data_IF_908822706551
#
_entry.id   IF_908822706551
#
_cell.length_a   1.000
_cell.length_b   1.000
_cell.length_c   1.000
_cell.angle_alpha   90.00
_cell.angle_beta   90.00
_cell.angle_gamma   90.00
#
_symmetry.space_group_name_H-M   'P 1'
#
loop_
_entity.id
_entity.type
_entity.pdbx_description
1 polymer ?
#
# COMPACT_ATOMS: atom_id res chain seq x y z
N UNK A 1 -6.44 0.48 -1.51
CA UNK A 1 -6.66 1.28 0.18
C UNK A 1 -7.54 0.11 0.78
N UNK A 2 -8.54 -1.09 0.44
CA UNK A 2 -8.81 -1.66 1.18
C UNK A 2 -8.33 -2.60 2.03
N UNK A 3 -7.40 -3.38 1.65
CA UNK A 3 -6.41 -4.51 2.20
C UNK A 3 -5.92 -3.43 3.51
N UNK A 4 -5.55 -2.30 3.24
CA UNK A 4 -4.59 -1.52 4.16
C UNK A 4 -5.82 -1.82 5.74
N UNK A 5 -6.82 -0.96 5.16
CA UNK A 5 -7.80 -0.59 5.84
C UNK A 5 -8.89 -2.01 6.74
N UNK A 6 -9.14 -3.19 5.87
CA UNK A 6 -9.25 -4.16 6.53
C UNK A 6 -8.59 -4.44 7.65
N UNK A 7 -7.01 -4.62 7.58
CA UNK A 7 -6.14 -4.94 8.31
C UNK A 7 -6.18 -3.96 9.69
N UNK A 8 -6.50 -3.30 9.30
CA UNK A 8 -6.41 -1.84 10.18
C UNK A 8 -7.69 -2.08 11.50
N UNK A 9 -8.86 -2.19 10.97
CA UNK A 9 -10.24 -2.38 11.77
C UNK A 9 -10.29 -3.75 12.35
N UNK A 10 -9.68 -4.70 11.92
CA UNK A 10 -9.20 -5.82 12.27
C UNK A 10 -8.53 -5.72 13.67
N UNK A 11 -7.00 -4.97 14.10
CA UNK A 11 -6.27 -4.89 14.99
C UNK A 11 -7.45 -4.24 15.74
N UNK A 12 -7.95 -3.42 15.66
CA UNK A 12 -9.09 -2.49 16.54
C UNK A 12 -9.87 -3.94 17.39
N UNK A 13 -10.19 -4.73 16.64
CA UNK A 13 -11.23 -5.96 17.16
C UNK A 13 -10.23 -7.05 18.15
N UNK A 14 -9.20 -7.08 17.37
CA UNK A 14 -8.48 -8.01 18.84
C UNK A 14 -7.84 -7.64 19.87
N UNK A 15 -7.36 -5.71 19.49
CA UNK A 15 -7.63 -4.79 20.56
C UNK A 15 -7.90 -3.69 20.76
N UNK A 16 -8.83 -2.96 21.22
CA UNK A 16 -8.80 -1.27 21.40
C UNK A 16 -7.74 -0.85 21.38
N UNK A 17 -7.47 0.26 20.33
CA UNK A 17 -6.37 0.95 20.35
C UNK A 17 -5.01 0.25 20.25
N UNK A 18 -4.88 -1.04 19.61
CA UNK A 18 -3.62 -1.27 19.02
C UNK A 18 -3.23 -0.32 18.28
N UNK A 19 -1.72 0.53 18.50
CA UNK A 19 -0.67 1.14 17.66
C UNK A 19 -1.03 0.21 16.31
N UNK A 20 -1.03 0.87 15.11
CA UNK A 20 -0.49 0.39 14.05
C UNK A 20 -0.16 1.52 13.15
N UNK A 21 0.43 1.36 11.75
CA UNK A 21 0.69 2.41 10.67
C UNK A 21 0.16 1.94 9.64
N UNK A 22 -0.31 3.00 8.86
CA UNK A 22 -1.09 2.95 7.39
C UNK A 22 0.32 2.88 6.44
N UNK A 23 0.59 1.69 5.54
CA UNK A 23 1.45 1.20 4.61
C UNK A 23 1.54 0.47 3.33
N UNK A 24 2.01 1.33 2.86
CA UNK A 24 1.68 0.58 1.40
C UNK A 24 2.97 0.04 0.70
N UNK A 25 3.23 -0.62 -0.73
CA UNK A 25 4.21 -1.14 -1.10
C UNK A 25 3.49 -0.83 -2.52
N UNK A 26 4.45 -0.31 -3.33
CA UNK A 26 3.82 0.25 -4.66
C UNK A 26 5.09 0.09 -5.49
N UNK A 27 4.57 -0.75 -6.77
CA UNK A 27 5.57 -0.72 -7.99
C UNK A 27 5.01 -1.24 -9.24
N UNK A 28 5.20 -0.45 -10.19
CA UNK A 28 4.72 -0.60 -11.41
C UNK A 28 5.17 -1.89 -12.11
N UNK A 29 4.95 -2.29 -13.56
CA UNK A 29 5.42 -2.97 -14.41
C UNK A 29 5.36 -2.45 -15.76
N UNK A 30 7.03 -2.59 -16.33
CA UNK A 30 7.14 -2.65 -17.84
C UNK A 30 6.35 -3.30 -18.55
N UNK A 31 5.57 -2.89 -19.62
CA UNK A 31 4.91 -3.13 -20.90
C UNK A 31 5.46 -4.35 -21.41
N UNK A 32 6.74 -4.16 -21.59
CA UNK A 32 7.28 -4.72 -22.53
C UNK A 32 8.01 -6.10 -21.93
N UNK A 33 9.02 -6.07 -20.85
CA UNK A 33 9.09 -6.98 -19.84
C UNK A 33 8.58 -7.78 -19.24
N UNK A 34 7.55 -7.14 -18.77
CA UNK A 34 6.41 -7.37 -17.52
C UNK A 34 7.56 -7.43 -15.95
N UNK A 35 8.81 -6.79 -16.40
CA UNK A 35 10.10 -6.57 -15.26
C UNK A 35 8.67 -5.36 -13.89
N UNK A 36 9.60 -6.05 -12.31
CA UNK A 36 8.93 -4.57 -11.89
C UNK A 36 9.98 -3.54 -12.05
N UNK A 37 8.95 -1.89 -11.78
CA UNK A 37 10.01 -1.15 -12.15
C UNK A 37 9.24 -0.08 -10.77
N UNK A 38 10.53 0.70 -10.04
CA UNK A 38 10.48 1.89 -9.36
C UNK A 38 10.37 2.60 -10.02
N UNK A 39 10.12 4.02 -9.07
CA UNK A 39 10.65 5.30 -9.24
C UNK A 39 9.80 6.17 -10.39
N UNK A 40 8.83 5.36 -11.24
CA UNK A 40 8.11 5.95 -12.33
C UNK A 40 7.11 7.10 -11.58
N UNK A 41 6.47 8.06 -12.45
CA UNK A 41 5.62 8.86 -12.21
C UNK A 41 4.13 8.17 -11.43
N UNK A 42 3.72 7.26 -11.91
CA UNK A 42 2.20 6.76 -11.58
C UNK A 42 3.10 6.63 -10.04
N UNK A 43 3.80 6.14 -9.78
CA UNK A 43 4.21 5.64 -8.13
C UNK A 43 4.22 6.60 -7.00
N UNK A 44 5.10 7.47 -7.52
CA UNK A 44 5.20 8.76 -7.01
C UNK A 44 4.04 9.41 -7.06
N UNK A 45 2.98 9.45 -7.60
CA UNK A 45 1.46 10.31 -7.41
C UNK A 45 0.72 9.20 -6.86
N UNK A 46 1.18 8.08 -6.77
CA UNK A 46 0.21 6.55 -5.77
C UNK A 46 0.50 7.17 -4.17
N UNK A 47 1.74 7.52 -3.81
CA UNK A 47 2.56 7.71 -2.80
C UNK A 47 2.35 9.25 -2.28
N UNK A 48 1.25 10.18 -3.28
CA UNK A 48 0.74 11.43 -2.33
C UNK A 48 -0.48 11.22 -2.08
N UNK A 49 -1.16 10.07 -2.73
CA UNK A 49 -2.67 10.32 -2.65
C UNK A 49 -2.94 9.52 -1.34
#
# INVERSE_FOLDING_TARGET
>A
NAEALSALAYTQVVRKGCPAIYGHYLSTVSMQSGAPMAGTPEISLMNFM
#
